data_IF_057677431167
#
_entry.id   IF_057677431167
#
_cell.length_a   1.000
_cell.length_b   1.000
_cell.length_c   1.000
_cell.angle_alpha   90.00
_cell.angle_beta   90.00
_cell.angle_gamma   90.00
#
_symmetry.space_group_name_H-M   'P 1'
#
loop_
_entity.id
_entity.type
_entity.pdbx_description
1 polymer ?
#
# COMPACT_ATOMS: atom_id res chain seq x y z
N UNK A 1 18.21 -0.22 -12.50
CA UNK A 1 16.83 -0.26 -11.64
C UNK A 1 16.60 1.11 -11.65
N UNK A 2 15.02 1.17 -12.32
CA UNK A 2 14.16 2.22 -12.12
C UNK A 2 13.34 2.08 -11.27
N UNK A 3 12.72 3.40 -10.36
CA UNK A 3 12.04 3.25 -9.09
C UNK A 3 11.11 4.44 -9.22
N UNK A 4 9.96 4.40 -9.55
CA UNK A 4 8.36 5.34 -9.16
C UNK A 4 8.31 5.30 -7.76
N UNK A 5 7.86 6.15 -6.91
CA UNK A 5 7.52 6.41 -6.23
C UNK A 5 6.55 7.70 -5.99
N UNK A 6 5.15 8.01 -5.21
CA UNK A 6 4.56 8.95 -5.23
C UNK A 6 2.97 8.66 -4.63
N UNK A 7 2.44 9.77 -4.53
CA UNK A 7 0.68 9.66 -4.35
C UNK A 7 0.19 9.05 -5.69
N UNK A 8 -0.35 8.07 -6.05
CA UNK A 8 -1.12 7.53 -7.07
C UNK A 8 -2.39 7.15 -7.03
N UNK A 9 -2.48 7.93 -5.66
CA UNK A 9 -4.01 7.74 -5.35
C UNK A 9 -5.50 6.91 -5.55
N UNK A 10 -4.39 5.51 -6.12
CA UNK A 10 -5.38 4.11 -6.07
C UNK A 10 -5.89 4.00 -5.02
N UNK A 11 -7.46 3.64 -5.31
CA UNK A 11 -8.30 3.44 -3.78
C UNK A 11 -8.37 1.55 -3.84
N UNK A 12 -9.40 1.04 -3.11
CA UNK A 12 -10.04 -0.24 -2.78
C UNK A 12 -11.31 -0.13 -3.78
N UNK A 13 -11.75 -1.09 -4.22
CA UNK A 13 -12.57 -1.39 -5.72
C UNK A 13 -13.56 -2.03 -4.94
N UNK A 14 -14.88 -2.28 -4.56
CA UNK A 14 -15.82 -3.14 -4.13
C UNK A 14 -15.74 -3.72 -2.75
N UNK A 15 -15.60 -2.53 -1.87
CA UNK A 15 -15.22 -2.79 -0.35
C UNK A 15 -16.38 -1.66 0.59
N UNK A 16 -16.84 -1.85 1.38
CA UNK A 16 -17.35 -1.29 2.10
C UNK A 16 -15.90 -0.49 3.32
N UNK A 17 -16.64 0.37 3.95
CA UNK A 17 -15.58 1.15 4.74
C UNK A 17 -15.38 0.31 6.60
N UNK A 18 -16.82 -0.48 6.59
CA UNK A 18 -16.87 -1.43 7.66
C UNK A 18 -16.03 -2.81 7.64
N UNK A 19 -15.89 -3.17 6.18
CA UNK A 19 -15.33 -4.17 5.67
C UNK A 19 -13.51 -4.01 5.67
N UNK A 20 -13.39 -2.83 4.89
CA UNK A 20 -11.69 -2.50 5.19
C UNK A 20 -11.50 -2.42 6.33
N UNK A 21 -12.40 -1.97 7.35
CA UNK A 21 -11.86 -1.25 8.68
C UNK A 21 -11.39 -2.85 9.64
N UNK A 22 -12.60 -4.02 9.61
CA UNK A 22 -12.24 -5.44 9.91
C UNK A 22 -11.02 -6.27 9.71
N UNK A 23 -10.79 -5.93 7.79
CA UNK A 23 -9.69 -6.41 7.63
C UNK A 23 -8.57 -5.90 7.80
N UNK A 24 -8.16 -4.81 8.14
CA UNK A 24 -7.19 -3.65 8.97
C UNK A 24 -7.45 -4.38 10.00
N UNK A 25 -8.56 -4.19 11.12
CA UNK A 25 -7.75 -4.86 12.07
C UNK A 25 -7.77 -6.21 12.73
N UNK A 26 -7.96 -7.11 11.63
CA UNK A 26 -7.26 -9.14 11.32
C UNK A 26 -5.72 -8.64 10.75
N UNK A 27 -5.49 -7.73 10.61
CA UNK A 27 -4.27 -7.39 10.03
C UNK A 27 -4.10 -8.67 8.32
N UNK A 28 -5.10 -8.47 7.85
CA UNK A 28 -5.50 -9.31 6.56
C UNK A 28 -5.12 -8.69 5.09
N UNK A 29 -4.14 -7.87 5.56
CA UNK A 29 -3.78 -6.98 4.44
C UNK A 29 -3.08 -7.74 2.83
N UNK A 30 -3.20 -8.97 3.20
CA UNK A 30 -3.16 -9.78 1.64
C UNK A 30 -4.53 -9.95 0.84
N UNK A 31 -5.44 -9.85 1.83
CA UNK A 31 -7.34 -9.68 1.18
C UNK A 31 -7.22 -8.51 0.54
N UNK A 32 -7.01 -7.30 1.29
CA UNK A 32 -6.81 -5.95 1.01
C UNK A 32 -6.39 -4.95 -0.02
N UNK A 33 -4.91 -6.50 -0.63
CA UNK A 33 -4.54 -6.01 -1.48
C UNK A 33 -5.15 -6.29 -3.31
N UNK A 34 -5.76 -7.70 -2.52
CA UNK A 34 -6.71 -8.00 -3.61
C UNK A 34 -7.89 -7.05 -3.95
N UNK A 35 -8.17 -6.23 -3.40
CA UNK A 35 -9.18 -5.31 -3.55
C UNK A 35 -8.34 -3.75 -4.11
N UNK A 36 -7.01 -3.91 -4.39
CA UNK A 36 -6.48 -2.37 -4.71
C UNK A 36 -6.70 -2.18 -6.11
N UNK A 37 -6.76 -0.91 -6.58
CA UNK A 37 -7.45 -0.82 -7.86
C UNK A 37 -5.70 -0.92 -8.74
N UNK A 38 -5.19 -0.35 -8.56
CA UNK A 38 -3.74 -0.46 -8.71
C UNK A 38 -2.57 -2.04 -8.80
N UNK A 39 -3.21 -2.64 -7.85
CA UNK A 39 -2.20 -4.32 -8.18
C UNK A 39 -3.57 -5.02 -8.95
N UNK A 40 -4.77 -4.74 -9.48
CA UNK A 40 -5.67 -5.20 -10.35
C UNK A 40 -4.92 -4.67 -11.62
N UNK A 41 -5.27 -3.44 -12.02
CA UNK A 41 -4.52 -2.93 -12.91
C UNK A 41 -3.18 -3.59 -13.42
N UNK A 42 -1.82 -3.31 -12.60
CA UNK A 42 -0.64 -4.22 -12.57
C UNK A 42 -0.86 -5.78 -13.49
N UNK A 43 -1.50 -6.21 -12.94
CA UNK A 43 -2.03 -8.00 -12.87
C UNK A 43 -2.84 -7.68 -14.11
N UNK A 44 -3.44 -7.15 -14.46
CA UNK A 44 -3.98 -7.08 -15.86
C UNK A 44 -3.02 -6.63 -16.70
N UNK A 45 -1.67 -6.12 -16.31
CA UNK A 45 -0.88 -5.44 -17.64
C UNK A 45 -1.44 -4.60 -18.26
N UNK A 46 -2.31 -3.91 -17.78
CA UNK A 46 -3.05 -2.76 -18.39
C UNK A 46 -2.16 -1.22 -17.97
N UNK A 47 -1.40 -1.32 -16.61
CA UNK A 47 -1.04 -0.20 -16.42
C UNK A 47 0.81 -0.71 -15.88
N UNK A 48 2.01 0.29 -15.80
CA UNK A 48 2.69 -0.13 -15.27
C UNK A 48 3.76 -1.45 -15.65
N UNK A 49 3.72 -1.66 -17.31
CA UNK A 49 4.08 -2.91 -17.62
C UNK A 49 5.18 -2.82 -17.29
N UNK A 50 5.87 -4.64 -16.56
CA UNK A 50 7.39 -5.07 -16.42
C UNK A 50 7.33 -4.20 -15.23
N UNK A 51 6.85 -3.35 -14.18
CA UNK A 51 7.21 -2.64 -12.73
C UNK A 51 6.37 -3.82 -12.26
N UNK A 52 7.53 -3.84 -11.08
CA UNK A 52 6.95 -4.73 -9.30
C UNK A 52 6.57 -3.78 -8.55
N UNK A 53 5.74 -4.12 -7.90
CA UNK A 53 5.61 -3.43 -6.98
C UNK A 53 6.13 -4.22 -5.60
N UNK A 54 6.18 -3.49 -4.89
CA UNK A 54 7.06 -3.89 -3.09
C UNK A 54 6.00 -4.24 -2.41
N UNK A 55 6.88 -5.00 -1.53
CA UNK A 55 5.70 -5.93 -0.49
C UNK A 55 4.78 -4.87 0.63
N UNK A 56 3.78 -4.31 0.17
CA UNK A 56 2.80 -3.58 1.69
C UNK A 56 2.64 -4.72 2.88
N UNK A 57 3.70 -4.20 3.76
CA UNK A 57 2.90 -5.13 5.24
C UNK A 57 2.86 -4.22 6.07
N UNK A 58 2.16 -2.85 5.73
CA UNK A 58 1.76 -1.99 6.67
C UNK A 58 0.05 -1.56 6.20
N UNK A 59 -0.43 -1.38 7.32
CA UNK A 59 -1.79 -1.12 7.10
C UNK A 59 -2.28 0.49 5.99
N UNK A 60 -3.25 0.63 5.59
CA UNK A 60 -3.67 1.73 4.87
C UNK A 60 -3.36 2.99 5.00
N UNK A 61 -2.81 3.80 4.23
CA UNK A 61 -2.43 4.99 5.02
C UNK A 61 -3.66 6.18 5.01
N UNK A 62 -4.31 6.63 4.33
CA UNK A 62 -5.30 7.99 3.96
C UNK A 62 -6.65 6.41 4.59
N UNK A 63 -7.35 7.60 5.31
CA UNK A 63 -7.51 8.76 5.36
C UNK A 63 -7.25 8.23 7.06
N UNK A 64 -5.83 8.71 7.56
CA UNK A 64 -5.70 8.15 9.46
C UNK A 64 -4.94 9.29 9.94
N UNK A 65 -6.12 9.78 11.16
CA UNK A 65 -5.78 10.81 11.26
C UNK A 65 -4.65 10.82 12.23
N UNK A 66 -3.60 11.54 12.75
CA UNK A 66 -2.33 12.17 12.68
C UNK A 66 -2.19 11.91 14.06
N UNK A 67 -3.13 12.39 14.85
CA UNK A 67 -2.73 12.54 16.78
C UNK A 67 -3.37 10.88 17.12
N UNK A 68 -4.17 10.23 16.52
CA UNK A 68 -4.66 8.78 17.20
C UNK A 68 -3.68 7.73 16.60
N UNK A 69 -3.21 7.02 17.71
CA UNK A 69 -2.72 6.01 17.33
C UNK A 69 -3.53 4.86 17.00
N UNK A 70 -3.08 3.83 16.09
CA UNK A 70 -3.97 2.42 15.54
C UNK A 70 -5.14 3.25 15.16
N UNK A 71 -6.34 2.02 15.13
CA UNK A 71 -7.35 1.82 14.46
C UNK A 71 -8.29 3.25 15.33
N UNK A 72 -8.05 3.67 16.12
CA UNK A 72 -8.45 5.05 16.90
C UNK A 72 -8.75 6.23 15.82
N UNK A 73 -7.58 6.07 14.55
CA UNK A 73 -7.57 7.36 14.22
C UNK A 73 -8.42 6.81 12.76
N UNK A 74 -9.18 5.52 12.28
CA UNK A 74 -10.22 5.60 11.61
C UNK A 74 -11.36 5.96 12.02
N UNK A 75 -11.58 5.89 13.25
CA UNK A 75 -12.95 6.00 13.45
C UNK A 75 -13.24 7.78 13.82
N UNK A 76 -12.18 8.89 13.98
CA UNK A 76 -12.43 10.11 14.42
C UNK A 76 -12.59 10.90 13.04
N UNK A 77 -12.96 10.37 12.26
CA UNK A 77 -13.22 11.11 10.59
C UNK A 77 -14.57 11.24 10.86
N UNK A 78 -15.16 12.54 10.56
CA UNK A 78 -16.22 13.05 9.93
C UNK A 78 -17.11 12.48 8.92
N UNK A 79 -16.31 11.84 8.36
CA UNK A 79 -16.63 11.12 6.67
C UNK A 79 -15.49 9.89 6.75
N UNK A 80 -16.36 8.87 6.90
CA UNK A 80 -16.29 7.52 6.88
C UNK A 80 -15.75 7.48 5.34
N UNK A 81 -14.11 7.84 5.21
CA UNK A 81 -13.64 7.16 3.84
C UNK A 81 -12.99 6.02 3.86
N UNK A 82 -13.29 5.04 2.67
CA UNK A 82 -12.35 3.61 2.56
C UNK A 82 -11.26 3.65 2.68
N UNK A 83 -9.97 3.29 3.28
CA UNK A 83 -8.53 3.64 4.18
C UNK A 83 -7.78 2.82 2.50
N UNK A 84 -7.06 3.69 1.84
CA UNK A 84 -6.26 3.38 0.88
C UNK A 84 -4.89 3.32 1.25
N UNK A 85 -3.94 2.36 0.55
CA UNK A 85 -2.82 2.86 0.40
C UNK A 85 -3.12 4.09 -0.81
N UNK A 86 -2.08 5.51 -0.68
CA UNK A 86 -2.51 6.22 -1.86
C UNK A 86 -0.74 6.36 -2.02
N UNK A 87 0.06 6.10 -1.22
CA UNK A 87 1.68 6.36 -1.49
C UNK A 87 1.98 4.85 -2.11
N UNK A 88 2.81 4.52 -3.25
CA UNK A 88 3.45 3.35 -3.39
C UNK A 88 4.84 3.45 -4.05
N UNK A 89 5.37 2.45 -4.14
CA UNK A 89 6.74 2.47 -4.85
C UNK A 89 6.72 0.91 -5.34
N UNK A 90 6.70 1.38 -6.92
CA UNK A 90 6.89 0.59 -8.19
C UNK A 90 8.56 0.84 -8.75
N UNK A 91 8.98 -0.48 -8.41
CA UNK A 91 10.69 -0.67 -9.20
C UNK A 91 10.32 -1.75 -10.46
N UNK A 92 11.45 -1.45 -11.49
CA UNK A 92 11.87 -2.18 -12.61
C UNK A 92 13.49 -2.75 -12.20
N UNK A 93 14.10 -3.72 -12.39
CA UNK A 93 15.86 -4.57 -12.50
C UNK A 93 15.80 -4.33 -13.68
N UNK A 94 16.73 -4.39 -14.11
CA UNK A 94 17.09 -4.94 -15.59
C UNK A 94 18.04 -6.63 -15.51
N UNK A 95 18.11 -6.96 -14.81
CA UNK A 95 17.86 -8.21 -14.53
C UNK A 95 17.16 -9.61 -15.08
N UNK A 96 17.42 -10.16 -15.63
CA UNK A 96 16.75 -11.75 -16.35
C UNK A 96 16.09 -12.04 -15.17
N UNK A 97 15.00 -12.52 -14.78
CA UNK A 97 14.59 -13.43 -13.81
C UNK A 97 14.75 -14.81 -13.35
N UNK A 98 16.03 -15.01 -14.32
CA UNK A 98 16.57 -16.36 -13.28
C UNK A 98 17.96 -16.11 -12.39
N UNK A 99 17.87 -15.39 -11.44
CA UNK A 99 18.41 -15.83 -10.29
C UNK A 99 17.62 -15.31 -8.70
N UNK A 100 17.66 -16.95 -7.88
CA UNK A 100 16.65 -16.88 -6.54
C UNK A 100 16.98 -15.92 -5.72
N UNK A 101 17.63 -14.93 -5.95
CA UNK A 101 18.37 -13.86 -5.53
C UNK A 101 17.10 -12.82 -5.55
N UNK A 102 15.40 -13.05 -5.25
CA UNK A 102 14.61 -12.01 -5.55
C UNK A 102 14.71 -10.98 -4.50
N UNK A 103 15.72 -10.19 -4.55
CA UNK A 103 15.64 -8.58 -3.90
C UNK A 103 14.07 -8.49 -3.49
N UNK A 104 13.73 -8.66 -1.94
CA UNK A 104 12.05 -8.36 -1.86
C UNK A 104 12.63 -6.90 -1.58
N UNK A 105 12.24 -5.83 -2.05
CA UNK A 105 12.32 -4.82 -1.72
C UNK A 105 11.11 -4.79 -0.24
N UNK A 106 11.57 -4.51 0.67
CA UNK A 106 10.15 -4.52 1.97
C UNK A 106 10.21 -2.98 2.08
N UNK A 107 9.06 -2.27 2.28
CA UNK A 107 8.86 -0.80 2.32
C UNK A 107 8.47 -1.39 3.72
N UNK A 108 8.54 -0.33 4.84
CA UNK A 108 7.88 -0.17 6.24
C UNK A 108 7.37 1.08 6.19
N UNK A 109 5.64 1.60 6.79
CA UNK A 109 5.74 3.08 7.19
C UNK A 109 6.14 3.27 8.65
N UNK A 110 6.73 4.21 9.14
CA UNK A 110 7.00 4.64 10.10
C UNK A 110 6.30 6.13 10.28
N UNK A 111 5.98 6.70 11.00
CA UNK A 111 5.87 7.90 11.19
C UNK A 111 6.96 8.52 12.38
N UNK A 112 7.16 9.76 11.85
CA UNK A 112 8.42 10.37 12.48
C UNK A 112 7.87 11.75 12.13
N UNK A 113 7.55 12.17 13.13
CA UNK A 113 7.02 13.90 14.03
C UNK A 113 5.75 14.05 12.89
N UNK A 114 4.89 13.12 12.71
CA UNK A 114 3.57 13.24 11.98
C UNK A 114 3.55 13.00 10.83
N UNK A 115 4.62 12.87 10.25
CA UNK A 115 4.86 12.53 8.91
C UNK A 115 4.96 11.21 8.10
N UNK A 116 4.31 10.62 7.67
CA UNK A 116 4.59 9.42 6.85
C UNK A 116 5.76 8.95 6.49
N UNK A 117 6.51 8.41 6.25
CA UNK A 117 8.01 7.93 6.12
C UNK A 117 7.68 6.43 5.57
N UNK A 118 8.26 6.37 4.44
CA UNK A 118 8.19 4.72 3.68
C UNK A 118 10.05 4.71 3.57
N UNK A 119 10.51 3.70 4.67
CA UNK A 119 11.31 3.13 4.32
C UNK A 119 11.87 2.32 3.95
N UNK A 120 12.52 2.02 2.68
CA UNK A 120 12.64 1.50 1.74
C UNK A 120 14.24 0.10 2.26
N UNK A 121 13.91 -1.05 2.70
CA UNK A 121 14.98 -1.95 2.92
C UNK A 121 15.50 -2.97 1.75
N UNK A 122 16.40 -3.44 1.35
CA UNK A 122 16.99 -4.35 0.37
C UNK A 122 17.48 -5.44 1.08
#
# INVERSE_FOLDING_TARGET
MIVFLGDFNYRLDGISYDEARDFIFQRSFDWLREKDELHIEIKAGTVFQGMREVVITFPPTYKFERHQPGLAGYDSGEKKRIPAWCDRVLYRDNRPDSSERKRRIMVTCSWVHHIMIILMYH
#
